data_IF_471021234351
#
_entry.id   IF_471021234351
#
_cell.length_a   1.000
_cell.length_b   1.000
_cell.length_c   1.000
_cell.angle_alpha   90.00
_cell.angle_beta   90.00
_cell.angle_gamma   90.00
#
_symmetry.space_group_name_H-M   'P 1'
#
loop_
_entity.id
_entity.type
_entity.pdbx_description
1 polymer ?
#
# COMPACT_ATOMS: atom_id res chain seq x y z
N UNK A 1 8.43 -15.55 -8.90
CA UNK A 1 8.89 -15.82 -7.65
C UNK A 1 9.91 -14.65 -7.21
N UNK A 2 9.32 -13.18 -6.67
CA UNK A 2 8.23 -13.59 -5.43
C UNK A 2 7.60 -12.31 -5.56
N UNK A 3 6.47 -12.15 -4.81
CA UNK A 3 5.16 -11.52 -4.78
C UNK A 3 5.57 -10.73 -3.61
N UNK A 4 6.12 -9.45 -3.60
CA UNK A 4 5.28 -8.56 -2.74
C UNK A 4 5.29 -7.06 -3.13
N UNK A 5 4.23 -6.63 -3.09
CA UNK A 5 3.25 -5.28 -3.54
C UNK A 5 3.29 -4.81 -2.35
N UNK A 6 3.92 -4.50 -1.30
CA UNK A 6 3.94 -3.42 -0.14
C UNK A 6 5.97 -3.82 -0.15
N UNK A 7 6.60 -2.53 0.29
CA UNK A 7 8.17 -2.32 0.53
C UNK A 7 7.98 -3.18 1.47
N UNK A 8 8.72 -4.00 2.13
CA UNK A 8 9.00 -4.63 3.12
C UNK A 8 9.93 -3.54 4.06
N UNK A 9 9.06 -3.19 5.13
CA UNK A 9 9.99 -2.25 6.66
C UNK A 9 10.58 -2.91 7.60
N UNK A 10 12.33 -2.94 7.78
CA UNK A 10 12.79 -3.41 8.80
C UNK A 10 13.02 -2.70 10.23
N UNK A 11 12.99 -3.28 10.81
CA UNK A 11 13.51 -2.19 12.12
C UNK A 11 15.15 -2.60 12.18
N UNK A 12 15.84 -1.23 13.03
CA UNK A 12 17.27 -1.73 13.50
C UNK A 12 17.84 -3.08 13.48
N UNK A 13 17.26 -3.96 14.25
CA UNK A 13 17.56 -5.51 14.54
C UNK A 13 17.42 -6.49 13.25
N UNK A 14 16.21 -5.94 13.15
CA UNK A 14 15.94 -6.73 11.55
C UNK A 14 16.99 -6.29 10.35
N UNK A 15 17.54 -4.96 10.29
CA UNK A 15 18.50 -4.60 9.79
C UNK A 15 19.60 -5.27 10.05
N UNK A 16 20.25 -5.15 11.08
CA UNK A 16 21.54 -5.55 11.97
C UNK A 16 21.64 -6.96 11.62
N UNK A 17 20.58 -8.34 11.67
CA UNK A 17 20.86 -9.60 11.66
C UNK A 17 20.67 -9.45 9.61
N UNK A 18 20.04 -9.10 9.07
CA UNK A 18 20.45 -9.08 7.48
C UNK A 18 21.64 -8.99 7.17
N UNK A 19 22.28 -8.04 7.54
CA UNK A 19 23.91 -7.20 7.14
C UNK A 19 24.66 -8.29 7.74
N UNK A 20 24.14 -8.80 9.17
CA UNK A 20 25.17 -9.42 9.66
C UNK A 20 26.29 -8.25 10.38
N UNK A 21 25.51 -7.10 10.87
CA UNK A 21 26.16 -6.47 11.70
C UNK A 21 25.85 -6.14 12.58
N UNK A 22 26.24 -5.08 14.05
CA UNK A 22 26.02 -4.73 14.90
C UNK A 22 24.91 -3.73 15.15
N UNK A 23 23.87 -3.75 15.96
CA UNK A 23 22.53 -2.82 15.80
C UNK A 23 22.90 -1.46 15.85
N UNK A 24 24.35 -1.35 16.80
CA UNK A 24 24.51 0.51 17.33
C UNK A 24 25.37 0.85 16.13
N UNK A 25 25.99 -0.19 15.22
CA UNK A 25 26.26 0.22 14.00
C UNK A 25 25.13 0.94 12.92
N UNK A 26 23.89 -0.05 12.79
CA UNK A 26 23.19 0.14 12.40
C UNK A 26 22.25 1.40 12.77
N UNK A 27 21.97 1.67 13.60
CA UNK A 27 21.83 3.26 14.17
C UNK A 27 22.70 4.13 14.20
N UNK A 28 23.80 3.81 14.24
CA UNK A 28 24.75 5.19 13.49
C UNK A 28 24.42 5.01 12.16
N UNK A 29 24.43 4.29 11.65
CA UNK A 29 24.70 4.68 10.11
C UNK A 29 22.94 5.29 9.78
N UNK A 30 22.10 5.31 10.51
CA UNK A 30 20.74 5.77 10.40
C UNK A 30 20.49 7.10 11.05
N UNK A 31 21.40 7.36 12.04
CA UNK A 31 21.97 8.89 12.55
C UNK A 31 22.86 9.68 11.81
N UNK A 32 23.92 9.02 10.93
CA UNK A 32 24.85 9.62 10.22
C UNK A 32 24.07 10.14 9.09
N UNK A 33 23.01 9.28 8.35
CA UNK A 33 22.30 9.09 7.21
C UNK A 33 22.94 8.62 6.63
N UNK A 34 23.95 7.60 6.40
CA UNK A 34 24.19 6.41 5.45
C UNK A 34 23.31 5.89 5.39
N UNK A 35 22.51 5.24 6.07
CA UNK A 35 21.71 4.05 6.10
C UNK A 35 20.38 5.30 5.99
N UNK A 36 19.49 5.17 4.83
CA UNK A 36 18.43 5.93 4.94
C UNK A 36 16.98 5.22 5.62
N UNK A 37 16.25 5.80 6.43
CA UNK A 37 15.47 5.43 7.30
C UNK A 37 14.36 6.26 7.79
N UNK A 38 13.54 6.25 8.32
CA UNK A 38 12.74 7.40 9.09
C UNK A 38 12.37 6.58 10.61
N UNK A 39 11.81 8.08 11.55
CA UNK A 39 11.56 6.95 12.94
C UNK A 39 9.60 7.29 12.97
N UNK A 40 9.25 5.98 13.40
CA UNK A 40 8.04 5.66 13.81
C UNK A 40 8.48 6.08 15.41
N UNK A 41 7.77 6.95 16.06
CA UNK A 41 8.00 7.30 17.11
C UNK A 41 9.35 7.59 17.74
N UNK A 42 10.32 6.45 19.05
CA UNK A 42 11.43 6.67 19.09
C UNK A 42 12.21 5.67 18.15
N UNK A 43 11.67 4.89 17.43
CA UNK A 43 12.27 3.58 16.56
C UNK A 43 12.22 4.23 15.51
N UNK A 44 13.46 3.72 14.64
CA UNK A 44 13.94 3.40 13.42
C UNK A 44 13.55 2.75 12.52
N UNK A 45 13.24 2.76 11.71
CA UNK A 45 12.95 2.06 10.46
C UNK A 45 13.46 2.26 9.08
N UNK A 46 13.35 1.12 8.36
CA UNK A 46 14.50 1.11 6.85
C UNK A 46 13.51 0.29 5.75
N UNK A 47 13.46 0.83 4.60
CA UNK A 47 12.54 0.18 3.77
C UNK A 47 13.59 -1.03 3.02
N UNK A 48 13.32 -1.47 2.64
CA UNK A 48 13.19 -2.70 1.54
C UNK A 48 14.38 -2.08 0.56
N UNK A 49 13.84 -1.00 -0.32
CA UNK A 49 14.86 -0.31 -1.11
C UNK A 49 15.84 0.45 -1.45
N UNK A 50 15.67 0.91 0.49
CA UNK A 50 16.65 2.19 0.80
C UNK A 50 17.90 1.22 1.66
N UNK A 51 17.63 -0.29 2.20
CA UNK A 51 18.20 -1.23 2.24
C UNK A 51 19.20 -1.85 1.42
N UNK A 52 18.43 -2.19 0.32
CA UNK A 52 19.08 -2.80 -0.82
C UNK A 52 20.01 -1.60 -1.53
N UNK A 53 19.46 -0.50 -1.62
CA UNK A 53 20.32 1.18 -1.72
C UNK A 53 21.66 1.04 -1.30
N UNK A 54 21.75 0.73 0.01
CA UNK A 54 22.91 1.06 1.02
C UNK A 54 23.50 -0.39 0.85
N UNK A 55 22.88 -1.31 0.79
CA UNK A 55 24.09 -2.63 0.09
C UNK A 55 24.86 -2.31 -1.12
N UNK A 56 24.30 -1.60 -2.49
CA UNK A 56 24.74 -1.50 -3.61
C UNK A 56 25.79 -0.54 -3.11
N UNK A 57 26.00 0.14 -2.66
CA UNK A 57 27.11 1.27 -1.92
C UNK A 57 26.88 2.51 -3.01
N UNK A 58 25.74 2.54 -3.18
CA UNK A 58 25.37 3.97 -3.63
C UNK A 58 25.89 4.97 -2.38
N UNK A 59 26.77 5.59 -2.19
CA UNK A 59 27.10 6.49 -1.12
C UNK A 59 26.46 7.86 -1.91
N UNK A 60 25.12 7.98 -1.57
CA UNK A 60 24.81 9.84 -2.04
C UNK A 60 25.02 10.23 -0.36
N UNK A 61 26.29 10.90 -0.80
CA UNK A 61 26.91 11.77 0.63
C UNK A 61 26.13 13.00 0.62
N UNK A 62 24.61 13.40 1.23
CA UNK A 62 24.05 14.00 1.57
C UNK A 62 24.11 14.51 2.65
N UNK A 63 25.11 16.08 3.03
CA UNK A 63 24.38 16.67 4.33
C UNK A 63 23.28 16.59 4.73
N UNK A 64 23.46 16.72 6.62
CA UNK A 64 22.12 16.91 7.29
C UNK A 64 21.78 19.06 6.62
N UNK A 65 20.77 18.57 6.06
CA UNK A 65 19.96 19.80 5.99
C UNK A 65 18.72 19.39 6.05
N UNK A 66 18.47 20.44 7.48
CA UNK A 66 17.02 20.68 7.11
C UNK A 66 15.83 20.20 6.70
N UNK A 67 14.42 20.61 6.94
CA UNK A 67 13.03 19.59 6.10
C UNK A 67 12.89 20.75 5.46
N UNK A 68 13.42 20.53 3.92
CA UNK A 68 12.98 20.92 3.08
C UNK A 68 11.52 20.25 2.33
N UNK A 69 10.44 20.98 2.44
CA UNK A 69 9.07 20.30 2.06
C UNK A 69 9.74 19.81 0.33
N UNK A 70 9.98 18.63 0.92
CA UNK A 70 10.06 17.60 -0.26
C UNK A 70 8.83 17.60 -1.45
N UNK A 71 8.26 18.63 -2.28
CA UNK A 71 7.64 18.92 -3.30
C UNK A 71 8.59 18.34 -4.51
N UNK A 72 8.60 17.10 -4.27
CA UNK A 72 9.24 16.34 -5.22
C UNK A 72 7.74 16.02 -5.82
N UNK A 73 7.36 16.49 -7.14
CA UNK A 73 6.03 16.45 -7.48
C UNK A 73 6.07 14.63 -8.00
N UNK A 74 5.42 13.79 -7.49
CA UNK A 74 5.27 12.44 -7.60
C UNK A 74 5.10 12.46 -9.62
N UNK A 75 6.27 11.82 -10.15
CA UNK A 75 6.09 12.01 -11.12
C UNK A 75 4.59 10.78 -11.53
N UNK A 76 4.02 11.68 -11.90
CA UNK A 76 2.39 11.34 -11.76
C UNK A 76 2.39 10.53 -12.80
N UNK A 77 2.40 9.05 -12.27
CA UNK A 77 2.48 8.06 -13.08
C UNK A 77 1.35 8.56 -13.41
N UNK A 78 0.84 8.12 -14.68
CA UNK A 78 -0.37 8.69 -15.67
C UNK A 78 -1.32 7.13 -15.81
N UNK A 79 -1.58 7.12 -14.59
CA UNK A 79 -2.43 5.68 -14.52
C UNK A 79 -3.84 5.77 -15.44
N UNK A 80 -3.75 5.48 -16.30
CA UNK A 80 -4.66 5.36 -17.36
C UNK A 80 -6.07 4.39 -16.72
N UNK A 81 -6.96 4.98 -16.49
CA UNK A 81 -8.53 4.51 -16.25
C UNK A 81 -9.38 4.34 -16.96
N UNK A 82 -9.32 3.18 -17.28
CA UNK A 82 -10.47 2.92 -18.28
C UNK A 82 -11.62 2.26 -17.84
N UNK A 83 -12.85 2.50 -18.24
CA UNK A 83 -14.27 1.70 -17.90
C UNK A 83 -14.71 0.84 -18.73
N UNK A 84 -15.00 -0.14 -17.79
CA UNK A 84 -15.30 -1.34 -17.93
C UNK A 84 -16.34 -2.43 -17.13
N UNK A 85 -17.00 -3.09 -17.68
CA UNK A 85 -18.40 -3.21 -17.79
C UNK A 85 -18.51 -3.91 -16.30
N UNK A 86 -19.90 -4.08 -15.91
CA UNK A 86 -20.44 -4.37 -14.75
C UNK A 86 -20.09 -6.21 -14.39
N UNK A 87 -20.36 -6.38 -13.33
CA UNK A 87 -19.89 -7.64 -12.93
C UNK A 87 -20.06 -8.24 -11.60
N UNK A 88 -19.82 -9.37 -11.54
CA UNK A 88 -20.25 -10.24 -9.99
C UNK A 88 -19.19 -10.69 -9.81
N UNK A 89 -18.89 -10.75 -8.32
CA UNK A 89 -18.14 -10.86 -8.04
C UNK A 89 -18.14 -12.37 -6.54
N UNK A 90 -17.56 -13.16 -7.21
CA UNK A 90 -17.83 -14.30 -5.72
C UNK A 90 -16.97 -14.17 -4.55
N UNK A 91 -17.30 -14.23 -3.80
CA UNK A 91 -15.98 -13.75 -2.23
C UNK A 91 -15.77 -15.63 -2.21
N UNK A 92 -14.50 -15.43 -1.70
CA UNK A 92 -14.19 -16.79 -0.64
C UNK A 92 -14.74 -17.22 0.18
N UNK A 93 -15.29 -18.35 0.34
CA UNK A 93 -15.86 -18.37 1.89
C UNK A 93 -15.49 -18.58 2.71
N UNK A 94 -13.89 -18.80 2.81
CA UNK A 94 -13.19 -18.15 4.14
C UNK A 94 -12.77 -16.76 4.14
N UNK A 95 -13.10 -15.81 4.86
CA UNK A 95 -12.77 -15.01 5.23
C UNK A 95 -13.28 -14.25 4.27
N UNK A 96 -14.22 -13.88 3.36
CA UNK A 96 -15.04 -13.02 2.21
C UNK A 96 -16.45 -12.90 2.36
N UNK A 97 -17.19 -13.91 3.13
CA UNK A 97 -18.54 -13.61 2.87
C UNK A 97 -19.37 -15.07 2.04
N UNK A 98 -18.94 -15.39 1.37
CA UNK A 98 -19.17 -16.86 0.39
C UNK A 98 -20.16 -16.62 -0.85
N UNK A 99 -20.69 -15.15 -0.77
CA UNK A 99 -22.13 -15.11 -1.42
C UNK A 99 -21.87 -13.46 -3.02
N UNK A 100 -22.06 -13.86 -3.71
CA UNK A 100 -22.01 -13.00 -5.15
C UNK A 100 -22.00 -11.71 -4.81
N UNK A 101 -21.80 -10.57 -5.20
CA UNK A 101 -21.83 -9.28 -4.98
C UNK A 101 -21.88 -8.68 -6.21
N UNK A 102 -22.67 -7.68 -6.45
CA UNK A 102 -22.68 -7.52 -7.93
C UNK A 102 -22.23 -5.73 -7.98
N UNK A 103 -21.50 -5.49 -8.95
CA UNK A 103 -20.93 -4.34 -8.89
C UNK A 103 -21.44 -3.54 -10.36
N UNK A 104 -22.25 -2.45 -10.08
CA UNK A 104 -23.08 -2.08 -11.47
C UNK A 104 -21.97 -0.75 -11.89
N UNK A 105 -20.66 -0.67 -11.39
CA UNK A 105 -20.04 0.33 -12.23
C UNK A 105 -18.40 -0.58 -12.03
N UNK A 106 -17.38 -0.21 -12.92
CA UNK A 106 -15.95 -0.81 -12.86
C UNK A 106 -15.49 0.25 -13.74
N UNK A 107 -13.64 -0.37 -13.31
CA UNK A 107 -12.77 0.53 -14.07
C UNK A 107 -11.74 -0.89 -14.10
N UNK A 108 -11.01 -0.53 -14.94
CA UNK A 108 -9.58 -1.02 -14.91
C UNK A 108 -8.75 0.32 -15.17
N UNK A 109 -7.34 -0.38 -14.50
CA UNK A 109 -6.39 0.57 -14.18
C UNK A 109 -4.64 -0.48 -14.43
N UNK A 110 -4.16 0.46 -15.05
CA UNK A 110 -2.65 -0.46 -15.41
C UNK A 110 -1.37 0.61 -15.29
N UNK A 111 -0.73 -0.08 -14.55
CA UNK A 111 0.68 0.72 -14.30
C UNK A 111 1.69 -0.14 -14.37
N UNK A 112 2.66 0.84 -14.65
CA UNK A 112 4.10 -0.20 -14.52
C UNK A 112 4.92 0.37 -12.92
N UNK A 113 5.11 -0.53 -12.48
CA UNK A 113 5.99 -0.08 -10.55
C UNK A 113 7.08 -1.20 -10.77
N UNK A 114 8.30 -0.41 -11.31
CA UNK A 114 9.59 -0.90 -11.17
C UNK A 114 9.42 -1.89 -12.20
N UNK A 115 9.59 -2.01 -13.34
CA UNK A 115 9.09 -2.74 -14.67
C UNK A 115 8.26 -4.20 -14.63
N UNK A 116 7.72 -4.24 -13.38
CA UNK A 116 6.51 -4.90 -13.88
C UNK A 116 5.21 -4.02 -13.86
N UNK A 117 4.18 -4.80 -14.72
CA UNK A 117 2.79 -4.42 -14.99
C UNK A 117 2.02 -4.46 -13.87
N UNK A 118 0.62 -3.68 -13.46
CA UNK A 118 0.06 -4.25 -12.40
C UNK A 118 -1.37 -3.88 -13.16
N UNK A 119 -2.77 -4.33 -13.26
CA UNK A 119 -3.78 -3.92 -13.81
C UNK A 119 -4.49 -3.95 -12.55
N UNK A 120 -5.27 -2.98 -11.55
CA UNK A 120 -6.48 -3.38 -10.87
C UNK A 120 -7.39 -2.75 -11.73
N UNK A 121 -8.30 -3.91 -10.71
CA UNK A 121 -9.99 -3.61 -11.20
C UNK A 121 -10.49 -2.86 -10.13
N UNK A 122 -11.87 -2.13 -10.21
CA UNK A 122 -12.19 -1.11 -9.17
C UNK A 122 -13.63 -1.29 -9.71
N UNK A 123 -14.08 -1.75 -8.50
CA UNK A 123 -15.85 -2.04 -8.99
C UNK A 123 -16.73 -1.41 -7.47
N UNK A 124 -17.61 -0.73 -8.65
CA UNK A 124 -18.64 0.46 -7.41
C UNK A 124 -20.12 -1.02 -7.07
N UNK A 125 -20.21 -1.39 -5.94
CA UNK A 125 -21.26 -1.86 -5.91
C UNK A 125 -22.09 -1.61 -4.42
N UNK A 126 -23.06 -2.06 -3.67
CA UNK A 126 -24.12 -1.77 -2.83
C UNK A 126 -24.11 -3.05 -2.16
N UNK A 127 -23.89 -2.73 -0.61
CA UNK A 127 -24.29 -4.01 0.34
C UNK A 127 -24.60 -3.24 1.96
N UNK A 128 -25.47 -4.15 1.70
CA UNK A 128 -25.99 -3.87 3.56
C UNK A 128 -24.88 -4.19 4.29
N UNK A 129 -24.59 -2.94 5.47
CA UNK A 129 -23.89 -2.70 6.29
C UNK A 129 -24.45 -2.02 7.25
N UNK A 130 -24.19 -2.84 9.06
CA UNK A 130 -25.00 -2.47 9.50
C UNK A 130 -26.52 -1.78 10.17
N UNK A 131 -27.26 -3.02 8.57
CA UNK A 131 -28.32 -2.55 8.74
C UNK A 131 -28.69 -1.60 7.60
N UNK A 132 -27.96 -0.64 7.26
CA UNK A 132 -27.89 0.09 5.82
C UNK A 132 -27.36 -0.58 4.56
N UNK A 133 -28.33 -0.44 3.51
CA UNK A 133 -27.26 -0.32 1.85
C UNK A 133 -25.80 0.81 1.94
N UNK A 134 -25.07 0.63 1.68
CA UNK A 134 -24.10 1.42 1.35
C UNK A 134 -23.38 1.62 0.25
N UNK A 135 -22.77 2.40 -0.33
CA UNK A 135 -21.75 2.23 -1.61
C UNK A 135 -21.00 1.85 -1.33
N UNK A 136 -20.36 0.40 -1.77
CA UNK A 136 -19.00 -0.03 -1.48
C UNK A 136 -18.02 0.03 -2.58
N UNK A 137 -16.83 0.47 -2.48
CA UNK A 137 -16.09 0.25 -3.58
C UNK A 137 -14.73 -0.84 -3.21
N UNK A 138 -14.86 -1.46 -4.09
CA UNK A 138 -13.95 -2.91 -4.33
C UNK A 138 -12.21 -2.80 -4.97
N UNK A 139 -11.23 -2.52 -4.59
CA UNK A 139 -9.91 -2.82 -5.58
C UNK A 139 -9.30 -3.78 -5.78
N UNK A 140 -9.34 -4.70 -6.67
CA UNK A 140 -8.22 -6.29 -6.90
C UNK A 140 -6.89 -6.00 -7.49
N UNK A 141 -6.21 -6.79 -7.43
CA UNK A 141 -5.27 -7.21 -7.99
C UNK A 141 -5.16 -8.45 -8.13
N UNK A 142 -5.85 -8.85 -9.65
CA UNK A 142 -6.00 -10.31 -10.25
C UNK A 142 -7.53 -10.36 -9.36
N UNK A 143 -7.36 -11.37 -8.75
CA UNK A 143 -8.73 -12.40 -8.06
C UNK A 143 -8.71 -11.93 -6.76
N UNK A 144 -7.63 -10.88 -6.00
CA UNK A 144 -7.68 -10.73 -4.52
C UNK A 144 -7.96 -9.41 -4.68
N UNK A 145 -8.84 -9.02 -3.51
CA UNK A 145 -9.62 -7.49 -3.26
C UNK A 145 -8.32 -7.18 -2.25
N UNK A 146 -7.71 -6.10 -2.50
CA UNK A 146 -6.68 -5.29 -1.17
C UNK A 146 -7.08 -4.18 -0.69
N UNK A 147 -8.24 -3.43 -1.13
CA UNK A 147 -8.64 -2.41 -0.47
C UNK A 147 -10.13 -2.17 -0.60
N UNK A 148 -10.98 -2.25 0.44
CA UNK A 148 -12.57 -2.27 0.11
C UNK A 148 -12.93 -0.76 1.22
N UNK A 149 -13.72 0.06 0.50
CA UNK A 149 -14.19 1.09 1.25
C UNK A 149 -15.78 1.20 0.99
N UNK A 150 -16.19 1.48 2.34
CA UNK A 150 -17.76 1.79 2.81
C UNK A 150 -18.29 3.38 2.98
N UNK A 151 -18.99 3.39 2.07
CA UNK A 151 -19.92 5.36 1.78
C UNK A 151 -20.04 5.72 3.03
N UNK A 152 -20.38 6.34 3.22
CA UNK A 152 -20.82 7.30 4.05
C UNK A 152 -22.39 6.92 3.99
N UNK A 153 -23.00 7.15 4.82
CA UNK A 153 -24.95 7.23 5.03
C UNK A 153 -25.09 8.49 3.95
N UNK A 154 -24.54 9.32 3.31
CA UNK A 154 -25.05 10.37 2.46
C UNK A 154 -24.30 10.43 1.37
N UNK A 155 -23.51 8.93 0.86
CA UNK A 155 -22.50 8.84 0.01
C UNK A 155 -22.92 9.67 -1.51
N UNK A 156 -24.38 9.36 -1.70
CA UNK A 156 -24.59 10.42 -2.95
C UNK A 156 -24.84 11.99 -3.30
N UNK A 157 -24.71 12.51 -2.20
CA UNK A 157 -24.48 13.73 -1.67
C UNK A 157 -22.99 14.54 -1.68
N UNK A 158 -22.40 13.54 -0.53
CA UNK A 158 -20.93 13.86 -0.09
C UNK A 158 -19.65 13.33 -0.49
N UNK A 159 -19.79 12.15 -1.49
CA UNK A 159 -18.87 11.45 -1.81
C UNK A 159 -17.69 10.62 -1.08
N UNK A 160 -18.26 10.77 0.19
CA UNK A 160 -17.50 10.03 1.49
C UNK A 160 -16.99 8.84 1.94
N UNK A 161 -15.94 7.88 1.60
CA UNK A 161 -16.03 7.18 1.30
C UNK A 161 -14.59 6.19 2.88
N UNK A 162 -15.54 5.60 3.66
CA UNK A 162 -14.11 4.93 4.90
C UNK A 162 -13.43 3.75 3.94
N UNK A 163 -12.00 3.59 3.80
CA UNK A 163 -11.43 2.91 3.72
C UNK A 163 -10.87 1.69 4.30
N UNK A 164 -10.46 0.46 4.43
CA UNK A 164 -10.11 -0.46 4.97
C UNK A 164 -9.00 -0.87 3.58
N UNK A 165 -7.61 -1.31 4.04
CA UNK A 165 -6.03 -1.46 3.52
C UNK A 165 -6.30 -2.62 4.04
N UNK A 166 -6.00 -3.87 3.36
CA UNK A 166 -5.63 -5.41 4.26
C UNK A 166 -4.60 -6.22 3.23
N UNK A 167 -3.11 -6.63 4.08
CA UNK A 167 -2.26 -6.34 4.14
C UNK A 167 -2.00 -8.11 3.13
N UNK A 168 -0.81 -8.60 2.94
CA UNK A 168 -0.78 -10.10 2.13
C UNK A 168 -1.25 -10.81 3.29
N UNK A 169 -1.39 -11.13 4.39
CA UNK A 169 -1.36 -11.89 5.70
C UNK A 169 -2.99 -11.74 5.86
N UNK A 170 -3.65 -11.15 5.66
CA UNK A 170 -4.82 -10.42 6.52
C UNK A 170 -5.07 -9.84 6.98
N UNK A 171 -4.43 -9.18 7.42
CA UNK A 171 -4.07 -8.63 8.24
C UNK A 171 -4.61 -6.57 7.97
N UNK A 172 -5.51 -6.46 9.24
CA UNK A 172 -5.85 -4.42 8.29
C UNK A 172 -4.44 -3.91 8.88
N UNK A 173 -4.16 -2.74 7.75
CA UNK A 173 -3.70 -1.46 7.73
C UNK A 173 -4.15 -0.47 8.90
N UNK A 174 -3.43 -0.74 9.70
CA UNK A 174 -4.00 0.73 10.87
C UNK A 174 -3.14 1.15 11.04
N UNK A 175 -3.32 3.16 10.62
CA UNK A 175 -2.65 3.71 10.66
C UNK A 175 -2.40 4.18 12.62
N UNK A 176 -1.21 3.75 13.29
CA UNK A 176 -1.12 4.20 15.14
C UNK A 176 -1.13 5.44 14.74
#
# INVERSE_FOLDING_TARGET
MTDNTLPRIFTPEEVAEYLKADEDMILHEFETGNLRGFKIGKEWRCSDEDLLTYMRGIRDSVEPSQPTPVKTPLSESTVNIIEAKPFVFNWPKTGGGGYPEHYDRAYEATTTLNGQEYTFKIGFGNRKSAGQERRRVTIWLGNRAVVEFAGSNNYDDDGLLAGIIRLRNGKQLTTQ
#
